data_IF_054653105291
#
_entry.id   IF_054653105291
#
_cell.length_a   1.000
_cell.length_b   1.000
_cell.length_c   1.000
_cell.angle_alpha   90.00
_cell.angle_beta   90.00
_cell.angle_gamma   90.00
#
_symmetry.space_group_name_H-M   'P 1'
#
loop_
_entity.id
_entity.type
_entity.pdbx_description
1 polymer ?
#
# COMPACT_ATOMS: atom_id res chain seq x y z
N UNK A 1 12.49 3.04 -9.03
CA UNK A 1 11.65 3.46 -8.84
C UNK A 1 10.47 2.67 -9.35
N UNK A 2 9.03 2.10 -8.99
CA UNK A 2 8.57 0.98 -9.34
C UNK A 2 7.29 2.11 -9.35
N UNK A 3 6.66 2.14 -10.72
CA UNK A 3 5.58 2.62 -11.45
C UNK A 3 4.05 2.29 -10.57
N UNK A 4 3.21 3.22 -10.33
CA UNK A 4 1.88 2.91 -10.04
C UNK A 4 1.22 2.39 -11.03
N UNK A 5 0.28 0.87 -11.35
CA UNK A 5 -0.15 0.33 -12.07
C UNK A 5 -1.90 0.98 -12.20
N UNK A 6 -1.91 1.19 -13.30
CA UNK A 6 -3.50 0.80 -13.70
C UNK A 6 -4.49 -0.36 -12.97
N UNK A 7 -5.40 0.40 -12.44
CA UNK A 7 -6.33 -0.34 -11.97
C UNK A 7 -7.95 0.09 -12.51
N UNK A 8 -8.37 -1.00 -12.66
CA UNK A 8 -9.76 -1.07 -13.25
C UNK A 8 -10.78 -1.22 -11.79
N UNK A 9 -12.57 -0.57 -12.04
CA UNK A 9 -12.83 -0.56 -11.18
C UNK A 9 -13.45 -2.57 -10.73
N UNK A 10 -13.48 -3.30 -11.76
CA UNK A 10 -13.61 -4.30 -11.79
C UNK A 10 -12.62 -4.86 -10.92
N UNK A 11 -11.41 -4.93 -10.92
CA UNK A 11 -9.85 -5.34 -10.19
C UNK A 11 -10.08 -4.83 -8.71
N UNK A 12 -10.37 -3.15 -8.81
CA UNK A 12 -10.29 -2.45 -7.83
C UNK A 12 -11.20 -3.39 -6.41
N UNK A 13 -12.38 -3.72 -7.06
CA UNK A 13 -13.59 -4.35 -6.11
C UNK A 13 -13.43 -5.53 -6.07
N UNK A 14 -12.69 -6.85 -6.79
CA UNK A 14 -12.40 -8.40 -6.76
C UNK A 14 -11.07 -8.73 -7.30
N UNK A 15 -10.42 -8.42 -6.62
CA UNK A 15 -8.83 -8.59 -6.67
C UNK A 15 -8.33 -10.34 -6.38
N UNK A 16 -8.92 -10.13 -7.34
CA UNK A 16 -8.61 -11.97 -7.62
C UNK A 16 -7.47 -12.65 -7.57
N UNK A 17 -6.23 -12.04 -7.92
CA UNK A 17 -4.79 -11.92 -8.33
C UNK A 17 -3.99 -10.57 -8.50
N UNK A 18 -3.34 -10.20 -7.30
CA UNK A 18 -2.39 -9.23 -7.71
C UNK A 18 -1.00 -9.28 -7.02
N UNK A 19 -0.75 -10.71 -7.23
CA UNK A 19 0.63 -10.85 -6.76
C UNK A 19 2.01 -10.49 -7.52
N UNK A 20 1.32 -9.78 -9.00
CA UNK A 20 2.16 -9.12 -10.52
C UNK A 20 1.93 -7.54 -9.74
N UNK A 21 1.13 -7.11 -9.26
CA UNK A 21 0.79 -5.46 -8.20
C UNK A 21 1.91 -5.56 -7.02
N UNK A 22 2.61 -6.68 -6.92
CA UNK A 22 3.29 -6.73 -5.70
C UNK A 22 4.75 -6.24 -5.92
N UNK A 23 5.75 -6.02 -5.43
CA UNK A 23 7.28 -5.81 -5.51
C UNK A 23 7.53 -7.42 -5.19
N UNK A 24 8.79 -7.36 -5.63
CA UNK A 24 9.65 -8.33 -4.83
C UNK A 24 9.81 -8.69 -3.67
N UNK A 25 10.10 -9.75 -3.24
CA UNK A 25 9.93 -9.73 -1.42
C UNK A 25 11.18 -9.11 -1.29
N UNK A 26 12.58 -9.84 -2.09
CA UNK A 26 13.62 -9.67 -2.04
C UNK A 26 14.26 -8.25 -1.92
N UNK A 27 13.54 -7.25 -2.47
CA UNK A 27 13.85 -5.95 -3.11
C UNK A 27 13.49 -5.06 -1.32
N UNK A 28 12.46 -5.37 -1.36
CA UNK A 28 11.68 -4.81 0.35
C UNK A 28 13.06 -4.97 1.90
N UNK A 29 13.06 -3.51 1.90
CA UNK A 29 14.14 -3.57 3.14
C UNK A 29 13.73 -4.13 4.66
N UNK A 30 14.18 -4.81 4.98
CA UNK A 30 14.38 -5.16 6.03
C UNK A 30 13.46 -4.47 7.59
N UNK A 31 13.39 -3.62 7.85
CA UNK A 31 12.54 -2.60 8.59
C UNK A 31 11.43 -2.26 7.81
N UNK A 32 10.80 -2.73 6.95
CA UNK A 32 9.76 -2.65 6.67
C UNK A 32 9.29 -4.27 6.88
N UNK A 33 9.92 -5.12 6.45
CA UNK A 33 9.32 -6.58 6.88
C UNK A 33 9.32 -6.93 8.81
N UNK A 34 9.66 -5.85 8.93
CA UNK A 34 9.69 -6.30 10.34
C UNK A 34 8.58 -5.32 11.43
N UNK A 35 8.11 -4.88 10.48
CA UNK A 35 7.46 -3.55 10.89
C UNK A 35 7.65 -2.35 11.50
N UNK A 36 8.94 -1.93 11.41
CA UNK A 36 9.75 -0.63 12.27
C UNK A 36 9.20 0.48 11.64
N UNK A 37 9.11 1.11 10.02
CA UNK A 37 8.94 1.57 9.45
C UNK A 37 7.69 2.25 9.72
N UNK A 38 7.48 3.86 9.00
CA UNK A 38 6.54 4.59 9.54
C UNK A 38 5.26 4.33 8.66
N UNK A 39 5.94 3.61 7.52
CA UNK A 39 4.85 2.79 6.26
C UNK A 39 4.21 1.50 5.98
N UNK A 40 5.14 1.17 7.44
CA UNK A 40 4.62 -0.38 8.02
C UNK A 40 3.00 -0.06 9.02
N UNK A 41 3.26 1.15 9.85
CA UNK A 41 2.36 1.67 10.62
C UNK A 41 1.22 2.20 9.98
N UNK A 42 1.13 3.26 9.15
CA UNK A 42 0.47 3.76 7.79
C UNK A 42 -0.61 2.63 7.38
N UNK A 43 0.34 1.14 6.55
CA UNK A 43 -0.31 0.24 6.15
C UNK A 43 -1.18 -0.70 7.52
N UNK A 44 -0.74 -0.89 8.54
CA UNK A 44 -2.02 -1.90 9.33
C UNK A 44 -2.77 -0.92 9.67
N UNK A 45 -2.08 0.26 10.25
CA UNK A 45 -3.32 1.47 10.55
C UNK A 45 -4.79 0.90 9.35
N UNK A 46 -3.95 1.58 8.30
CA UNK A 46 -5.01 1.32 6.85
C UNK A 46 -5.81 0.15 7.03
N UNK A 47 -5.38 -0.83 7.11
CA UNK A 47 -5.68 -2.49 7.17
C UNK A 47 -6.87 -2.86 7.95
N UNK A 48 -6.49 -2.46 9.55
CA UNK A 48 -7.22 -2.78 10.78
C UNK A 48 -8.23 -1.87 10.76
N UNK A 49 -8.23 -0.48 10.61
CA UNK A 49 -8.75 0.89 11.19
C UNK A 49 -9.68 1.76 10.56
N UNK A 50 -8.98 1.77 9.15
CA UNK A 50 -8.89 2.79 7.82
C UNK A 50 -8.44 4.05 8.69
N UNK A 51 -8.07 5.00 7.08
CA UNK A 51 -7.38 6.10 7.43
C UNK A 51 -8.21 6.88 6.89
N UNK A 52 -8.45 8.24 8.17
CA UNK A 52 -9.76 9.10 7.83
C UNK A 52 -8.98 10.84 7.72
N UNK A 53 -9.35 11.09 6.84
CA UNK A 53 -8.79 12.13 6.57
C UNK A 53 -7.09 12.56 5.95
N UNK A 54 -7.22 11.67 5.44
CA UNK A 54 -5.73 10.85 5.13
C UNK A 54 -5.52 12.00 3.92
N UNK A 55 -3.95 12.73 3.98
CA UNK A 55 -3.57 14.01 2.92
C UNK A 55 -2.45 13.13 2.52
N UNK A 56 -2.02 13.08 1.87
CA UNK A 56 -0.56 12.59 0.93
C UNK A 56 0.07 13.09 -0.22
N UNK A 57 1.49 13.56 0.60
CA UNK A 57 2.17 14.01 -0.36
C UNK A 57 3.12 13.07 -1.14
N UNK A 58 2.82 12.66 -2.27
CA UNK A 58 3.47 12.00 -3.84
C UNK A 58 4.84 12.87 -3.71
N UNK A 59 5.65 11.57 -4.42
CA UNK A 59 7.03 11.95 -5.14
C UNK A 59 6.56 12.59 -6.31
N UNK A 60 7.54 13.27 -7.25
CA UNK A 60 7.55 14.06 -8.48
C UNK A 60 7.07 13.06 -9.52
N UNK A 61 5.99 13.17 -10.33
CA UNK A 61 5.74 12.13 -11.09
C UNK A 61 4.72 11.52 -10.37
N UNK A 62 4.85 11.17 -9.58
CA UNK A 62 3.21 9.91 -8.92
C UNK A 62 2.30 10.69 -8.94
N UNK A 63 0.99 10.00 -9.71
CA UNK A 63 -0.31 10.03 -9.66
C UNK A 63 -0.83 9.34 -8.23
N UNK A 64 -1.40 10.14 -7.26
CA UNK A 64 -1.98 10.09 -6.33
C UNK A 64 -3.06 9.09 -6.06
N UNK A 65 -3.73 9.09 -6.98
CA UNK A 65 -5.43 8.59 -6.92
C UNK A 65 -4.28 7.05 -7.71
N UNK A 66 -3.77 6.86 -8.75
CA UNK A 66 -3.33 5.82 -9.53
C UNK A 66 -2.43 4.98 -7.94
N UNK A 67 -1.77 5.28 -7.55
CA UNK A 67 -1.06 4.89 -6.65
C UNK A 67 -1.57 4.32 -5.01
N UNK A 68 -2.93 4.88 -4.62
CA UNK A 68 -3.88 4.21 -4.03
C UNK A 68 -4.38 3.57 -4.24
N UNK A 69 -5.39 2.74 -5.28
CA UNK A 69 -5.92 2.09 -5.75
C UNK A 69 -4.73 1.30 -6.22
N UNK A 70 -3.78 1.00 -6.99
CA UNK A 70 -2.82 -0.01 -7.10
C UNK A 70 -2.54 -0.56 -5.23
N UNK A 71 -2.14 0.33 -4.26
CA UNK A 71 -2.07 -0.10 -3.11
C UNK A 71 -3.54 -1.02 -2.64
N UNK A 72 -4.40 -0.15 -2.63
CA UNK A 72 -5.79 -1.08 -2.25
C UNK A 72 -6.19 -1.78 -2.85
N UNK A 73 -5.99 -2.46 -3.76
CA UNK A 73 -6.02 -3.56 -4.37
C UNK A 73 -5.21 -4.62 -3.97
N UNK A 74 -4.18 -4.27 -3.60
CA UNK A 74 -3.31 -5.91 -3.25
C UNK A 74 -3.59 -5.65 -1.57
N UNK A 75 -4.28 -4.43 -0.62
CA UNK A 75 -4.68 -4.80 0.28
C UNK A 75 -6.15 -5.53 0.70
N UNK A 76 -6.83 -5.20 -0.23
CA UNK A 76 -8.37 -6.20 -0.31
C UNK A 76 -8.43 -7.29 -0.38
N UNK A 77 -6.86 -7.81 -1.06
CA UNK A 77 -6.79 -9.46 -1.76
C UNK A 77 -6.99 -10.21 -0.78
N UNK A 78 -7.18 -11.77 -0.92
CA UNK A 78 -6.88 -12.41 0.00
C UNK A 78 -6.20 -13.72 -0.38
N UNK A 79 -5.51 -13.08 -2.02
CA UNK A 79 -4.41 -14.31 -2.28
C UNK A 79 -3.06 -14.50 -1.85
N UNK A 80 -2.57 -13.01 -1.45
CA UNK A 80 -1.08 -13.14 -0.67
C UNK A 80 -1.49 -13.91 0.48
N UNK A 81 -0.28 -14.06 1.08
CA UNK A 81 -0.70 -13.94 3.10
C UNK A 81 -0.39 -12.50 3.40
N UNK A 82 -1.03 -12.23 4.72
CA UNK A 82 -1.81 -11.02 5.01
C UNK A 82 -0.27 -9.88 6.00
N UNK A 83 1.23 -11.17 5.92
CA UNK A 83 2.20 -10.36 5.99
C UNK A 83 2.89 -9.52 4.80
N UNK A 84 2.91 -10.61 3.73
CA UNK A 84 3.39 -10.19 2.71
C UNK A 84 2.91 -8.73 1.93
N UNK A 85 1.72 -9.19 1.92
CA UNK A 85 0.67 -8.04 1.45
C UNK A 85 1.18 -6.45 2.16
N UNK A 86 0.76 -6.72 3.73
CA UNK A 86 1.39 -5.83 4.73
C UNK A 86 2.74 -4.86 3.86
N UNK A 87 3.75 -5.83 3.78
CA UNK A 87 4.91 -5.73 3.53
C UNK A 87 5.41 -4.91 2.20
N UNK A 88 4.31 -5.58 1.39
CA UNK A 88 4.62 -5.31 0.24
C UNK A 88 3.91 -3.77 0.02
N UNK A 89 2.55 -3.65 0.69
CA UNK A 89 1.85 -2.06 0.37
C UNK A 89 2.97 -0.89 1.13
N UNK A 90 3.21 -1.43 2.44
CA UNK A 90 4.71 -0.37 3.15
C UNK A 90 5.60 0.08 2.12
N UNK A 91 6.08 -0.81 1.48
CA UNK A 91 6.91 -0.73 0.61
C UNK A 91 6.64 -0.02 -0.67
N UNK A 92 5.76 0.21 -1.37
CA UNK A 92 5.58 0.70 -2.34
C UNK A 92 4.65 2.49 -1.87
N UNK A 93 4.26 2.51 -0.84
CA UNK A 93 4.08 3.40 -0.16
C UNK A 93 5.31 4.47 -0.12
N UNK A 94 6.33 3.81 0.32
CA UNK A 94 7.58 4.85 0.63
C UNK A 94 8.33 4.64 -0.54
N UNK A 95 7.83 4.16 -2.05
CA UNK A 95 8.73 4.56 -2.97
C UNK A 95 8.09 5.59 -3.80
N UNK A 96 6.66 5.71 -3.54
CA UNK A 96 5.78 6.38 -4.02
C UNK A 96 5.59 8.21 -3.18
N UNK A 97 5.40 8.12 -2.00
CA UNK A 97 4.93 9.01 -1.39
C UNK A 97 6.17 9.91 0.04
N UNK A 98 6.63 11.02 0.21
CA UNK A 98 7.47 11.68 0.80
C UNK A 98 7.00 11.40 2.50
N UNK A 99 5.38 11.56 2.37
CA UNK A 99 4.55 11.63 3.52
C UNK A 99 3.35 11.54 3.61
N UNK A 100 2.67 11.10 4.79
CA UNK A 100 1.24 10.99 4.70
C UNK A 100 0.44 11.75 6.22
N UNK A 101 -0.30 12.56 6.70
CA UNK A 101 -1.10 12.57 7.43
C UNK A 101 -2.43 11.99 7.59
N UNK A 102 -2.96 11.54 8.64
CA UNK A 102 -4.23 10.84 8.89
C UNK A 102 -4.68 10.62 10.25
N UNK A 103 -5.86 10.13 10.32
CA UNK A 103 -6.06 10.09 11.89
C UNK A 103 -6.49 8.74 11.56
N UNK A 104 -6.20 7.95 12.39
CA UNK A 104 -6.46 6.10 12.64
C UNK A 104 -8.39 6.02 13.03
N UNK A 105 -8.73 5.20 12.23
CA UNK A 105 -10.32 4.95 12.50
C UNK A 105 -10.08 4.15 13.98
N UNK A 106 -11.37 3.74 13.91
CA UNK A 106 -11.61 2.08 15.37
C UNK A 106 -11.45 1.19 14.44
N UNK A 107 -11.01 0.24 15.24
CA UNK A 107 -11.21 -0.88 14.87
C UNK A 107 -12.49 -1.59 14.47
#
# INVERSE_FOLDING_TARGET
MIQPQEIDDLTLAFPASVTSLMPDKAIIPEEIIRGSSKWSRVTSDWFFCGLHGAKWKPREGIDTKKALRHVGAILGSWEPKHEDKEAAVAYLLSEWFEDVSYTKGKP
#
